data_IF_450671073343
#
_entry.id   IF_450671073343
#
_cell.length_a   1.000
_cell.length_b   1.000
_cell.length_c   1.000
_cell.angle_alpha   90.00
_cell.angle_beta   90.00
_cell.angle_gamma   90.00
#
_symmetry.space_group_name_H-M   'P 1'
#
loop_
_entity.id
_entity.type
_entity.pdbx_description
1 polymer ?
#
# COMPACT_ATOMS: atom_id res chain seq x y z
N UNK A 1 -51.35 -13.17 -20.64
CA UNK A 1 -50.03 -13.70 -21.38
C UNK A 1 -49.18 -14.48 -20.83
N UNK A 2 -48.83 -15.41 -20.96
CA UNK A 2 -48.65 -16.68 -20.41
C UNK A 2 -46.89 -16.57 -20.59
N UNK A 3 -46.00 -15.76 -19.60
CA UNK A 3 -44.45 -16.24 -19.96
C UNK A 3 -44.28 -17.19 -19.11
N UNK A 4 -43.78 -18.17 -20.38
CA UNK A 4 -42.70 -19.77 -19.71
C UNK A 4 -41.95 -19.32 -19.49
N UNK A 5 -41.58 -19.93 -18.59
CA UNK A 5 -40.33 -20.70 -17.45
C UNK A 5 -40.19 -21.73 -18.55
N UNK A 6 -38.47 -21.66 -19.00
CA UNK A 6 -38.18 -23.23 -19.89
C UNK A 6 -36.76 -22.43 -19.18
N UNK A 7 -36.71 -23.57 -18.00
CA UNK A 7 -35.36 -24.01 -17.07
C UNK A 7 -35.21 -25.26 -17.72
N UNK A 8 -33.87 -25.32 -18.54
CA UNK A 8 -33.17 -26.15 -18.83
C UNK A 8 -32.15 -26.26 -17.99
N UNK A 9 -32.37 -26.92 -17.05
CA UNK A 9 -30.97 -27.83 -16.04
C UNK A 9 -30.24 -28.49 -16.96
N UNK A 10 -29.19 -28.23 -17.36
CA UNK A 10 -28.25 -29.10 -18.00
C UNK A 10 -26.98 -29.84 -17.13
N UNK A 11 -26.82 -30.46 -16.33
CA UNK A 11 -25.72 -31.51 -15.79
C UNK A 11 -24.20 -31.08 -15.29
N UNK A 12 -24.06 -31.20 -13.90
CA UNK A 12 -22.72 -30.51 -13.20
C UNK A 12 -21.99 -31.84 -13.42
N UNK A 13 -20.82 -32.00 -14.85
CA UNK A 13 -19.46 -32.66 -14.11
C UNK A 13 -18.77 -31.67 -13.33
N UNK A 14 -18.38 -32.86 -13.09
CA UNK A 14 -17.30 -32.92 -11.77
C UNK A 14 -16.03 -32.64 -12.06
N UNK A 15 -15.58 -31.56 -12.58
CA UNK A 15 -14.52 -30.58 -12.64
C UNK A 15 -14.52 -29.14 -11.66
N UNK A 16 -13.14 -29.68 -10.65
CA UNK A 16 -13.25 -28.17 -9.60
C UNK A 16 -12.52 -27.49 -11.18
N UNK A 17 -13.34 -27.12 -12.03
CA UNK A 17 -13.18 -25.41 -11.72
C UNK A 17 -12.95 -24.41 -11.33
N UNK A 18 -12.07 -23.77 -10.88
CA UNK A 18 -12.23 -22.24 -10.40
C UNK A 18 -12.47 -21.52 -10.95
N UNK A 19 -13.87 -21.49 -11.30
CA UNK A 19 -14.49 -20.14 -12.26
C UNK A 19 -13.63 -18.86 -12.00
N UNK A 20 -12.97 -18.44 -12.51
CA UNK A 20 -12.05 -17.15 -12.41
C UNK A 20 -13.04 -15.83 -12.65
N UNK A 21 -13.41 -15.69 -11.74
CA UNK A 21 -15.18 -14.70 -11.27
C UNK A 21 -14.56 -13.42 -11.41
N UNK A 22 -14.24 -12.89 -12.74
CA UNK A 22 -13.47 -11.08 -12.85
C UNK A 22 -14.91 -10.64 -12.73
N UNK A 23 -14.51 -9.58 -12.19
CA UNK A 23 -15.76 -8.57 -12.13
C UNK A 23 -15.43 -7.12 -12.82
N UNK A 24 -16.32 -6.90 -13.81
CA UNK A 24 -15.81 -5.02 -14.78
C UNK A 24 -16.13 -4.54 -13.73
N UNK A 25 -14.71 -3.33 -13.20
CA UNK A 25 -14.71 -2.25 -12.98
C UNK A 25 -16.03 -1.10 -13.67
N UNK A 26 -16.78 -0.68 -13.10
CA UNK A 26 -17.27 0.53 -13.69
C UNK A 26 -16.90 2.01 -13.26
N UNK A 27 -16.06 2.70 -14.19
CA UNK A 27 -15.71 3.86 -13.78
C UNK A 27 -16.03 5.27 -14.43
N UNK A 28 -16.55 6.53 -13.52
CA UNK A 28 -17.18 7.66 -14.19
C UNK A 28 -15.77 8.13 -15.02
N UNK A 29 -16.36 9.10 -15.85
CA UNK A 29 -15.06 9.86 -16.89
C UNK A 29 -14.08 10.49 -16.14
N UNK A 30 -14.19 11.47 -14.91
CA UNK A 30 -12.96 11.56 -13.63
C UNK A 30 -11.88 10.41 -13.60
N UNK A 31 -12.50 9.49 -12.76
CA UNK A 31 -11.61 7.88 -12.65
C UNK A 31 -11.15 7.53 -13.74
N UNK A 32 -11.77 7.09 -14.96
CA UNK A 32 -11.18 6.76 -15.55
C UNK A 32 -9.96 7.73 -16.47
N UNK A 33 -10.23 8.71 -16.64
CA UNK A 33 -9.00 10.16 -16.58
C UNK A 33 -7.80 9.78 -15.54
N UNK A 34 -8.01 9.42 -14.15
CA UNK A 34 -7.08 9.48 -13.17
C UNK A 34 -6.65 7.91 -13.43
N UNK A 35 -7.24 6.89 -13.58
CA UNK A 35 -6.96 5.25 -13.75
C UNK A 35 -5.72 5.50 -15.07
N UNK A 36 -6.04 6.39 -16.45
CA UNK A 36 -5.10 6.44 -17.54
C UNK A 36 -3.95 7.67 -16.94
N UNK A 37 -4.11 8.26 -15.76
CA UNK A 37 -3.04 9.12 -15.59
C UNK A 37 -2.31 8.39 -14.79
N UNK A 38 -2.91 7.12 -13.86
CA UNK A 38 -1.68 6.33 -13.05
C UNK A 38 -1.69 5.11 -13.90
N UNK A 39 -1.33 5.05 -15.05
CA UNK A 39 -1.06 4.13 -16.13
C UNK A 39 -1.66 2.95 -15.34
N UNK A 40 -3.26 2.84 -15.37
CA UNK A 40 -3.62 1.52 -14.85
C UNK A 40 -4.35 1.13 -16.60
N UNK A 41 -4.65 2.15 -17.20
CA UNK A 41 -5.30 2.10 -18.27
C UNK A 41 -4.51 2.35 -18.97
N UNK A 42 -4.76 1.76 -20.65
CA UNK A 42 -4.07 2.27 -21.54
C UNK A 42 -4.87 3.47 -23.04
N UNK A 43 -5.80 3.36 -22.50
CA UNK A 43 -6.65 4.74 -23.09
C UNK A 43 -7.61 4.41 -22.47
N UNK A 44 -8.67 5.78 -22.42
CA UNK A 44 -9.68 6.39 -21.20
C UNK A 44 -10.59 5.32 -21.50
N UNK A 45 -11.09 4.08 -22.29
CA UNK A 45 -12.40 3.80 -22.91
C UNK A 45 -12.34 2.34 -23.34
N UNK A 46 -10.56 2.19 -22.29
CA UNK A 46 -10.93 0.54 -22.11
C UNK A 46 -10.97 0.50 -20.62
N UNK A 47 -11.89 -0.96 -21.17
CA UNK A 47 -12.44 -1.83 -19.90
C UNK A 47 -11.20 -2.40 -19.04
N UNK A 48 -11.87 -1.85 -17.36
CA UNK A 48 -11.09 -2.51 -16.60
C UNK A 48 -11.83 -3.79 -16.16
N UNK A 49 -10.75 -5.28 -16.00
CA UNK A 49 -11.27 -6.19 -15.30
C UNK A 49 -10.85 -6.56 -14.11
N UNK A 50 -11.41 -6.91 -13.16
CA UNK A 50 -10.53 -7.50 -12.16
C UNK A 50 -10.87 -9.00 -11.60
N UNK A 51 -10.07 -9.59 -11.68
CA UNK A 51 -10.18 -10.65 -10.82
C UNK A 51 -9.19 -10.90 -9.16
N UNK A 52 -9.88 -10.28 -8.76
CA UNK A 52 -9.91 -9.69 -6.99
C UNK A 52 -10.94 -10.39 -6.90
N UNK A 53 -11.30 -11.78 -6.71
CA UNK A 53 -11.82 -12.66 -5.69
C UNK A 53 -12.13 -12.07 -3.99
N UNK A 54 -13.12 -11.56 -3.56
CA UNK A 54 -12.73 -11.29 -2.14
C UNK A 54 -13.42 -12.47 -1.22
N UNK A 55 -12.76 -13.43 -0.50
CA UNK A 55 -13.44 -14.44 -0.06
C UNK A 55 -14.18 -13.94 1.19
N UNK A 56 -15.61 -14.47 1.70
CA UNK A 56 -16.47 -14.54 2.39
C UNK A 56 -15.61 -14.07 3.84
N UNK A 57 -14.87 -14.78 4.20
CA UNK A 57 -13.80 -14.20 5.56
C UNK A 57 -13.23 -12.98 5.29
N UNK A 58 -12.80 -12.51 4.35
CA UNK A 58 -11.95 -11.35 4.30
C UNK A 58 -13.97 -9.73 4.39
N UNK A 59 -14.77 -10.60 3.68
CA UNK A 59 -15.80 -9.37 3.70
C UNK A 59 -15.70 -9.42 5.16
N UNK A 60 -15.99 -10.20 6.09
CA UNK A 60 -16.67 -10.54 6.88
C UNK A 60 -15.61 -9.50 7.84
N UNK A 61 -13.74 -10.07 8.33
CA UNK A 61 -12.90 -9.30 8.57
C UNK A 61 -12.95 -7.97 8.61
N UNK A 62 -13.69 -7.08 6.96
CA UNK A 62 -13.23 -6.15 6.91
C UNK A 62 -14.76 -5.22 7.34
N UNK A 63 -15.71 -6.35 7.62
CA UNK A 63 -16.90 -5.57 7.82
C UNK A 63 -17.09 -5.44 9.74
N UNK A 64 -16.28 -6.53 10.07
CA UNK A 64 -16.03 -6.33 11.61
C UNK A 64 -14.40 -5.26 11.77
N UNK A 65 -13.64 -4.82 11.18
CA UNK A 65 -13.01 -4.10 11.15
C UNK A 65 -12.91 -2.43 11.08
N UNK A 66 -14.37 -2.58 10.37
CA UNK A 66 -15.20 -1.18 9.93
C UNK A 66 -15.71 -0.56 11.56
N UNK A 67 -16.90 -2.15 11.75
CA UNK A 67 -17.30 -1.38 13.12
C UNK A 67 -16.17 -1.45 14.17
N UNK A 68 -15.22 -1.47 14.48
CA UNK A 68 -14.54 -1.47 15.13
C UNK A 68 -13.76 0.15 15.30
N UNK A 69 -14.31 1.24 15.98
CA UNK A 69 -13.51 2.53 15.67
C UNK A 69 -12.17 2.28 15.99
N UNK A 70 -11.57 3.57 15.69
CA UNK A 70 -9.82 3.74 15.64
C UNK A 70 -9.86 3.36 17.65
N UNK A 71 -9.11 2.78 17.84
CA UNK A 71 -8.93 2.25 19.62
C UNK A 71 -8.08 3.70 19.49
N UNK A 72 -8.07 4.20 20.87
CA UNK A 72 -6.88 4.91 21.77
C UNK A 72 -5.92 3.85 21.54
N UNK A 73 -4.49 4.80 21.88
CA UNK A 73 -3.24 4.25 21.77
C UNK A 73 -2.82 3.11 22.91
N UNK A 74 -3.81 3.49 24.58
CA UNK A 74 -3.78 3.29 25.71
C UNK A 74 -4.36 2.24 25.91
N UNK A 75 -5.32 1.96 24.78
CA UNK A 75 -6.52 1.02 25.11
C UNK A 75 -5.89 -0.30 24.58
N UNK A 76 -4.99 0.22 23.02
CA UNK A 76 -4.55 -1.09 22.33
C UNK A 76 -2.71 -1.24 23.25
N UNK A 77 -2.09 -0.57 23.95
CA UNK A 77 -0.98 -0.70 24.98
C UNK A 77 -0.95 -1.27 25.87
N UNK A 78 -0.66 -2.14 26.55
CA UNK A 78 -1.14 -3.25 27.37
C UNK A 78 -0.63 -1.80 28.90
N UNK A 79 -0.67 -1.59 29.78
CA UNK A 79 -0.64 -0.75 31.12
C UNK A 79 1.00 -0.86 31.08
N UNK A 80 1.46 -2.17 31.19
CA UNK A 80 2.43 -2.54 31.96
C UNK A 80 3.92 -1.57 30.32
N UNK A 81 3.64 -1.35 29.18
CA UNK A 81 4.42 -0.73 28.00
C UNK A 81 4.01 0.84 28.13
N UNK A 82 3.05 1.30 28.77
CA UNK A 82 2.40 2.96 28.89
C UNK A 82 4.12 3.57 29.19
N UNK A 83 4.60 2.80 30.55
CA UNK A 83 5.89 4.32 30.01
C UNK A 83 6.43 3.75 29.06
N UNK A 84 6.76 3.43 27.91
CA UNK A 84 7.09 3.68 26.52
C UNK A 84 6.27 3.74 25.27
N UNK A 85 5.19 4.61 25.89
CA UNK A 85 4.58 5.16 24.93
C UNK A 85 5.18 5.51 23.47
N UNK A 86 6.26 6.38 23.87
CA UNK A 86 7.57 6.92 23.05
C UNK A 86 6.88 5.98 21.48
N UNK A 87 7.04 5.05 22.00
CA UNK A 87 7.58 3.58 20.89
C UNK A 87 6.83 3.45 19.78
N UNK A 88 5.42 3.63 20.63
CA UNK A 88 4.20 3.35 19.26
C UNK A 88 3.96 4.46 18.72
N UNK A 89 4.34 5.70 19.08
CA UNK A 89 3.97 6.93 18.23
C UNK A 89 4.40 7.00 16.81
N UNK A 90 3.53 7.13 15.92
CA UNK A 90 3.64 7.01 14.58
C UNK A 90 5.09 8.17 14.26
N UNK A 91 4.31 9.18 15.22
CA UNK A 91 5.42 10.52 14.42
C UNK A 91 6.88 10.29 15.17
N UNK A 92 6.62 9.75 16.32
CA UNK A 92 8.32 9.40 16.70
C UNK A 92 8.66 8.56 16.47
N UNK A 93 8.37 7.85 15.81
CA UNK A 93 9.25 6.64 15.11
C UNK A 93 9.85 6.69 13.79
N UNK A 94 9.30 8.13 13.25
CA UNK A 94 10.22 9.11 11.87
C UNK A 94 11.48 9.30 12.26
N UNK A 95 11.47 9.83 13.52
CA UNK A 95 12.83 10.47 13.86
C UNK A 95 14.10 9.31 14.54
N UNK A 96 15.27 9.47 14.22
CA UNK A 96 16.43 8.72 14.95
C UNK A 96 16.48 9.38 16.63
N UNK A 97 17.00 8.06 17.22
CA UNK A 97 17.34 8.22 18.35
C UNK A 97 18.77 9.16 19.28
N UNK A 98 18.64 9.76 19.92
CA UNK A 98 19.75 10.42 19.82
C UNK A 98 21.23 9.42 19.87
N UNK A 99 22.31 10.11 19.30
CA UNK A 99 23.49 9.99 19.39
C UNK A 99 24.11 9.17 21.04
N UNK A 100 24.24 8.03 20.87
CA UNK A 100 24.73 7.53 21.37
C UNK A 100 26.39 6.84 21.48
N UNK A 101 27.02 6.49 23.08
CA UNK A 101 28.69 6.06 23.08
C UNK A 101 28.65 4.84 22.21
N UNK A 102 27.79 4.06 22.24
CA UNK A 102 27.59 2.54 21.85
C UNK A 102 27.53 2.41 20.32
N UNK A 103 27.07 3.85 19.83
CA UNK A 103 27.04 3.94 17.83
C UNK A 103 28.31 3.97 17.56
N UNK A 104 28.15 3.29 16.20
CA UNK A 104 29.30 2.59 15.41
C UNK A 104 29.89 3.43 15.04
N UNK A 105 31.71 3.86 14.98
CA UNK A 105 32.03 4.72 14.83
C UNK A 105 32.35 4.78 13.42
N UNK A 106 32.77 5.30 12.05
CA UNK A 106 33.01 5.26 10.90
C UNK A 106 34.72 5.50 11.06
N UNK A 107 35.63 4.27 11.11
CA UNK A 107 37.22 4.82 11.34
C UNK A 107 37.55 4.60 10.02
N UNK A 108 38.12 5.41 9.41
CA UNK A 108 38.59 5.89 8.27
C UNK A 108 39.66 5.92 8.22
N UNK A 109 40.67 5.14 7.71
CA UNK A 109 42.10 4.78 7.20
C UNK A 109 43.00 6.11 7.02
N UNK A 110 44.34 6.20 8.17
CA UNK A 110 45.12 7.48 7.73
C UNK A 110 44.89 8.21 6.33
N UNK A 111 45.60 6.91 5.20
CA UNK A 111 45.55 7.71 3.89
C UNK A 111 44.32 8.35 3.36
N UNK A 112 43.33 7.87 3.77
CA UNK A 112 41.64 7.94 3.63
C UNK A 112 42.03 9.31 3.07
N UNK A 113 40.72 9.84 1.72
CA UNK A 113 40.92 11.21 1.15
C UNK A 113 39.37 11.64 2.14
N UNK A 114 39.16 12.79 2.60
CA UNK A 114 38.48 13.76 3.54
C UNK A 114 37.13 13.28 2.66
N UNK A 115 37.35 13.83 1.61
CA UNK A 115 35.95 13.51 0.29
C UNK A 115 36.37 12.69 -0.98
N UNK A 116 35.13 11.56 -1.33
CA UNK A 116 35.61 10.95 -2.29
C UNK A 116 34.69 11.71 -2.84
N UNK A 117 35.38 12.27 -4.06
CA UNK A 117 34.57 12.46 -5.47
C UNK A 117 33.71 11.59 -6.68
N UNK A 118 32.86 11.16 -5.87
CA UNK A 118 32.01 10.28 -6.77
C UNK A 118 30.97 11.32 -7.62
N UNK A 119 31.01 11.25 -9.01
CA UNK A 119 30.02 11.67 -10.35
C UNK A 119 28.67 10.89 -9.84
N UNK A 120 27.78 11.52 -9.36
CA UNK A 120 26.57 11.47 -9.51
C UNK A 120 26.28 11.21 -10.64
N UNK A 121 25.23 9.78 -10.81
CA UNK A 121 24.43 9.83 -11.86
C UNK A 121 23.02 10.96 -12.32
N UNK A 122 22.94 12.02 -13.22
CA UNK A 122 21.92 12.30 -13.64
C UNK A 122 20.57 11.61 -12.84
N UNK A 123 19.58 12.50 -12.78
CA UNK A 123 18.57 11.53 -12.19
C UNK A 123 17.02 12.57 -13.28
N UNK A 124 16.17 12.15 -13.49
CA UNK A 124 15.09 12.68 -14.46
C UNK A 124 14.37 13.62 -13.05
N UNK A 125 13.63 14.71 -13.98
CA UNK A 125 13.41 16.03 -13.46
C UNK A 125 12.58 15.33 -12.38
N UNK A 126 11.21 14.62 -12.88
CA UNK A 126 10.77 13.91 -11.24
C UNK A 126 10.94 13.37 -10.04
N UNK A 127 11.82 12.05 -10.44
CA UNK A 127 12.67 11.83 -9.41
C UNK A 127 13.36 12.51 -8.32
N UNK A 128 14.61 13.97 -9.13
CA UNK A 128 14.74 14.77 -8.49
C UNK A 128 13.66 15.49 -7.70
N UNK A 129 12.91 15.60 -8.21
CA UNK A 129 11.63 16.48 -7.56
C UNK A 129 11.22 15.92 -6.39
N UNK A 130 11.00 13.99 -6.28
CA UNK A 130 10.89 13.51 -5.28
C UNK A 130 11.49 14.00 -3.99
N UNK A 131 13.12 13.50 -4.52
CA UNK A 131 13.91 13.50 -3.48
C UNK A 131 14.16 15.13 -2.78
N UNK A 132 13.95 15.78 -3.69
CA UNK A 132 14.26 17.32 -2.88
C UNK A 132 13.04 17.52 -2.35
N UNK A 133 11.66 17.13 -2.48
CA UNK A 133 10.88 16.95 -1.60
C UNK A 133 11.11 16.22 0.12
N UNK A 134 11.53 15.22 -0.28
CA UNK A 134 11.84 14.21 0.58
C UNK A 134 13.03 14.59 1.42
N UNK A 135 13.87 15.16 1.14
CA UNK A 135 14.68 15.53 2.41
C UNK A 135 14.62 17.12 2.69
N UNK A 136 13.48 18.08 1.93
CA UNK A 136 12.85 19.13 2.28
C UNK A 136 11.91 18.73 3.72
N UNK A 137 11.44 17.61 4.02
CA UNK A 137 10.32 16.89 4.80
C UNK A 137 11.83 16.48 5.93
N UNK A 138 12.21 16.09 6.07
CA UNK A 138 13.14 14.90 6.76
C UNK A 138 14.87 15.18 7.35
N UNK A 139 15.24 16.60 6.65
CA UNK A 139 16.60 17.28 7.12
C UNK A 139 16.25 18.32 8.14
#
# INVERSE_FOLDING_TARGET
>A
MNIKVEEEEEVKEDGAEVEEQYQRIMGNRKQRRKWWKEGILEDTMDELWVAAGVTYSAELAYEESKKKGKRSMEEIVPAEFHKYRKVFSEEESHHLPEHKPYNHTIDLKPDAPETIQSKVYPMSVNEQGELDQFLEENL
#
